data_IF_088815816781
#
_entry.id   IF_088815816781
#
_cell.length_a   1.000
_cell.length_b   1.000
_cell.length_c   1.000
_cell.angle_alpha   90.00
_cell.angle_beta   90.00
_cell.angle_gamma   90.00
#
_symmetry.space_group_name_H-M   'P 1'
#
loop_
_entity.id
_entity.type
_entity.pdbx_description
1 polymer ?
#
# COMPACT_ATOMS: atom_id res chain seq x y z
N UNK A 1 37.54 -17.72 5.97
CA UNK A 1 37.25 -16.67 5.32
C UNK A 1 35.93 -16.26 4.58
N UNK A 2 35.50 -15.47 5.33
CA UNK A 2 34.05 -14.47 4.75
C UNK A 2 34.46 -13.43 3.75
N UNK A 3 34.40 -13.64 2.72
CA UNK A 3 34.57 -12.00 1.61
C UNK A 3 33.34 -11.49 1.75
N UNK A 4 33.82 -10.07 2.47
CA UNK A 4 32.41 -9.16 2.58
C UNK A 4 31.94 -8.77 1.20
N UNK A 5 32.20 -9.41 0.11
CA UNK A 5 31.24 -8.93 -1.03
C UNK A 5 30.68 -9.65 -1.71
N UNK A 6 29.17 -10.18 -1.68
CA UNK A 6 28.82 -11.71 -2.41
C UNK A 6 28.91 -11.18 -4.19
N UNK A 7 29.21 -12.03 -4.76
CA UNK A 7 28.91 -12.19 -6.01
C UNK A 7 27.71 -12.47 -6.62
N UNK A 8 27.30 -12.36 -7.27
CA UNK A 8 25.99 -12.73 -8.34
C UNK A 8 26.15 -12.76 -9.98
N UNK A 9 26.37 -14.23 -9.91
CA UNK A 9 26.42 -14.90 -11.43
C UNK A 9 24.67 -14.91 -11.84
N UNK A 10 24.78 -14.43 -12.83
CA UNK A 10 23.69 -14.62 -14.10
C UNK A 10 23.14 -14.80 -15.17
N UNK A 11 22.32 -15.60 -15.81
CA UNK A 11 22.06 -15.18 -17.49
C UNK A 11 21.07 -14.62 -17.97
N UNK A 12 21.46 -13.42 -18.54
CA UNK A 12 21.03 -12.04 -18.74
C UNK A 12 20.37 -12.43 -20.21
N UNK A 13 19.49 -12.13 -20.74
CA UNK A 13 18.77 -11.81 -21.87
C UNK A 13 19.42 -10.89 -22.50
N UNK A 14 19.72 -11.47 -23.94
CA UNK A 14 20.64 -10.39 -24.82
C UNK A 14 19.91 -8.74 -24.46
N UNK A 15 18.58 -8.64 -24.98
CA UNK A 15 18.25 -7.03 -25.05
C UNK A 15 18.23 -6.12 -23.66
N UNK A 16 18.37 -7.21 -22.47
CA UNK A 16 18.54 -6.56 -21.20
C UNK A 16 19.90 -6.17 -21.43
N UNK A 17 21.56 -6.75 -21.60
CA UNK A 17 22.48 -7.14 -21.72
C UNK A 17 22.32 -5.64 -22.30
N UNK A 18 22.11 -5.50 -23.75
CA UNK A 18 22.24 -4.36 -24.51
C UNK A 18 21.80 -3.31 -24.11
N UNK A 19 20.60 -3.20 -23.42
CA UNK A 19 19.91 -1.94 -22.85
C UNK A 19 20.87 -1.39 -21.49
N UNK A 20 21.32 -2.43 -20.47
CA UNK A 20 22.60 -2.52 -19.36
C UNK A 20 23.61 -1.82 -20.07
N UNK A 21 24.21 -1.77 -21.22
CA UNK A 21 25.51 -1.74 -22.05
C UNK A 21 24.99 -0.45 -22.53
N UNK A 22 24.13 0.31 -23.43
CA UNK A 22 23.40 1.08 -23.26
C UNK A 22 23.41 2.41 -22.59
N UNK A 23 22.97 2.05 -20.58
CA UNK A 23 22.47 2.86 -19.94
C UNK A 23 24.21 2.80 -19.44
N UNK A 24 24.89 1.71 -19.30
CA UNK A 24 26.40 1.96 -18.78
C UNK A 24 27.02 3.39 -19.39
N UNK A 25 27.22 3.48 -21.10
CA UNK A 25 27.55 4.36 -21.93
C UNK A 25 26.87 6.41 -21.66
N UNK A 26 25.82 5.52 -21.18
CA UNK A 26 24.73 7.16 -21.10
C UNK A 26 25.06 8.23 -19.76
N UNK A 27 25.32 7.04 -18.96
CA UNK A 27 25.68 7.82 -18.04
C UNK A 27 26.91 7.62 -17.39
N UNK A 28 28.06 7.36 -18.39
CA UNK A 28 29.53 7.35 -18.33
C UNK A 28 30.19 6.52 -17.17
N UNK A 29 29.35 5.59 -16.73
CA UNK A 29 29.94 4.07 -15.84
C UNK A 29 31.06 3.44 -15.94
N UNK A 30 32.09 2.95 -15.88
CA UNK A 30 33.00 2.50 -15.70
C UNK A 30 32.78 0.70 -15.75
N UNK A 31 32.06 0.74 -14.73
CA UNK A 31 32.05 -1.19 -14.77
C UNK A 31 30.26 -1.26 -14.80
N UNK A 32 29.90 -2.86 -15.38
CA UNK A 32 29.12 -3.25 -15.52
C UNK A 32 27.82 -3.18 -14.56
N UNK A 33 29.18 -3.92 -13.50
CA UNK A 33 28.78 -4.30 -11.79
C UNK A 33 28.43 -3.05 -11.05
N UNK A 34 28.63 -1.67 -11.79
CA UNK A 34 28.29 -0.10 -11.16
C UNK A 34 26.80 -0.23 -11.36
N UNK A 35 26.88 -0.25 -13.00
CA UNK A 35 25.57 0.40 -14.07
C UNK A 35 24.03 -0.87 -13.09
N UNK A 36 24.32 -2.04 -13.04
CA UNK A 36 23.90 -2.82 -12.46
C UNK A 36 23.27 -2.07 -11.07
N UNK A 37 24.32 -2.34 -9.86
CA UNK A 37 23.95 -1.82 -8.63
C UNK A 37 23.28 -0.10 -8.54
N UNK A 38 23.60 0.41 -9.63
CA UNK A 38 22.71 1.82 -9.46
C UNK A 38 21.27 1.49 -10.13
N UNK A 39 21.11 0.77 -11.36
CA UNK A 39 20.00 0.36 -11.67
C UNK A 39 18.90 -0.45 -10.32
N UNK A 40 19.66 -1.12 -9.66
CA UNK A 40 19.00 -2.04 -8.45
C UNK A 40 18.37 -1.00 -7.58
N UNK A 41 19.99 -0.18 -6.83
CA UNK A 41 19.18 0.52 -5.83
C UNK A 41 18.20 1.29 -6.11
N UNK A 42 17.89 1.79 -7.64
CA UNK A 42 17.14 2.70 -8.08
C UNK A 42 15.77 1.62 -8.18
N UNK A 43 15.46 0.44 -8.28
CA UNK A 43 14.90 -0.37 -8.37
C UNK A 43 13.98 -0.84 -6.60
N UNK A 44 15.00 -0.79 -5.79
CA UNK A 44 14.83 -0.94 -4.41
C UNK A 44 14.87 -0.01 -3.63
N UNK A 45 14.71 1.10 -4.07
CA UNK A 45 14.73 2.60 -3.67
C UNK A 45 16.28 2.76 -2.06
N UNK A 46 16.96 1.91 -2.62
CA UNK A 46 18.20 1.89 -1.92
C UNK A 46 18.89 3.13 -2.13
N UNK A 47 19.25 4.03 -1.39
CA UNK A 47 20.27 4.85 -1.38
C UNK A 47 21.79 4.41 -0.79
N UNK A 48 22.47 4.53 -2.27
CA UNK A 48 23.70 4.16 -1.76
C UNK A 48 24.71 4.71 -1.67
N UNK A 49 25.29 4.80 -0.46
CA UNK A 49 25.67 5.98 0.65
C UNK A 49 27.16 6.25 -0.18
N UNK A 50 27.33 7.52 -0.64
CA UNK A 50 28.65 7.82 -0.87
C UNK A 50 28.28 7.96 -2.41
N UNK A 51 27.70 8.04 -3.40
CA UNK A 51 27.73 8.08 -4.76
C UNK A 51 27.38 9.20 -5.56
N UNK A 52 28.03 10.58 -5.84
CA UNK A 52 27.39 11.35 -7.01
C UNK A 52 27.01 10.69 -8.13
N UNK A 53 25.59 10.28 -8.27
CA UNK A 53 24.89 9.99 -9.75
C UNK A 53 25.37 11.05 -10.36
N UNK A 54 25.92 10.79 -11.78
CA UNK A 54 26.19 11.85 -12.47
C UNK A 54 24.52 12.28 -13.30
N UNK A 55 24.83 13.47 -13.11
CA UNK A 55 23.89 14.94 -13.06
C UNK A 55 23.13 14.28 -14.34
N UNK A 56 21.84 13.61 -14.31
CA UNK A 56 20.83 13.40 -15.49
C UNK A 56 19.69 12.33 -15.11
N UNK A 57 19.19 11.76 -14.57
CA UNK A 57 18.35 10.90 -13.39
C UNK A 57 17.20 11.32 -12.98
N UNK A 58 17.44 12.95 -12.82
CA UNK A 58 16.47 13.38 -11.90
C UNK A 58 14.76 13.15 -12.67
N UNK A 59 14.49 12.75 -13.46
CA UNK A 59 13.12 12.89 -14.33
C UNK A 59 12.45 11.17 -13.90
N UNK A 60 11.72 11.76 -13.17
CA UNK A 60 10.29 11.23 -12.45
C UNK A 60 10.44 9.47 -12.43
N UNK A 61 10.57 9.44 -10.92
CA UNK A 61 9.80 8.10 -9.85
C UNK A 61 10.39 8.08 -8.84
N UNK A 62 9.97 9.60 -7.71
CA UNK A 62 9.64 9.81 -6.41
C UNK A 62 9.23 8.36 -5.87
N UNK A 63 9.75 7.57 -5.00
CA UNK A 63 9.26 6.71 -3.74
C UNK A 63 8.33 7.28 -2.62
N UNK A 64 7.45 7.28 -2.76
CA UNK A 64 6.14 7.46 -2.08
C UNK A 64 6.75 7.10 -0.42
N UNK A 65 7.65 8.19 0.55
CA UNK A 65 7.11 7.95 1.83
C UNK A 65 5.68 8.70 1.92
N UNK A 66 5.01 8.21 3.06
CA UNK A 66 3.73 8.65 3.74
C UNK A 66 4.25 10.66 3.99
N UNK A 67 5.34 10.98 3.64
CA UNK A 67 5.58 12.41 3.84
C UNK A 67 5.50 13.64 2.77
N UNK A 68 6.08 12.73 1.70
CA UNK A 68 5.89 13.23 0.47
C UNK A 68 4.23 13.03 -0.18
N UNK A 69 3.45 11.97 -0.09
CA UNK A 69 2.22 12.06 -0.39
C UNK A 69 1.25 13.50 0.75
N UNK A 70 1.86 13.30 2.40
CA UNK A 70 1.39 14.69 2.31
C UNK A 70 2.03 15.78 2.38
N UNK A 71 3.00 15.97 1.40
CA UNK A 71 3.48 16.93 0.74
C UNK A 71 3.16 17.65 -0.51
N UNK A 72 3.22 16.37 -1.50
CA UNK A 72 1.70 17.20 -2.75
C UNK A 72 -0.02 17.12 -1.71
N UNK A 73 -0.24 16.78 -1.25
CA UNK A 73 -1.43 17.26 -0.58
C UNK A 73 -1.42 18.76 -0.27
N UNK A 74 -0.35 19.01 0.80
CA UNK A 74 -0.42 20.56 1.11
C UNK A 74 -0.24 21.24 0.47
N UNK A 75 0.69 20.56 -1.15
CA UNK A 75 1.17 21.17 -2.04
C UNK A 75 -0.11 21.67 -2.78
N UNK A 76 -0.93 21.16 -3.05
CA UNK A 76 -2.30 20.84 -3.86
C UNK A 76 -3.01 21.67 -2.71
N UNK A 77 -3.41 21.78 -1.47
CA UNK A 77 -4.18 22.58 -0.87
C UNK A 77 -3.76 23.86 -0.83
N UNK A 78 -2.12 24.31 -0.76
CA UNK A 78 -1.89 26.03 -0.87
C UNK A 78 -2.32 26.37 -2.39
N UNK A 79 -1.83 25.99 -3.47
CA UNK A 79 -2.56 25.88 -4.78
C UNK A 79 -3.77 26.66 -4.47
N UNK A 80 -4.75 25.79 -3.96
CA UNK A 80 -6.18 26.15 -4.41
C UNK A 80 -6.51 27.58 -3.41
N UNK A 81 -5.73 27.47 -1.87
CA UNK A 81 -5.48 28.55 -1.20
C UNK A 81 -5.16 30.31 -1.60
N UNK A 82 -3.79 29.33 -3.02
CA UNK A 82 -3.42 30.81 -3.37
C UNK A 82 -4.64 31.76 -4.36
N UNK A 83 -5.25 30.13 -5.26
CA UNK A 83 -6.30 31.08 -6.43
C UNK A 83 -7.60 31.70 -5.94
N UNK A 84 -7.74 30.88 -4.69
CA UNK A 84 -8.72 31.96 -3.86
C UNK A 84 -7.91 33.32 -3.35
N UNK A 85 -6.99 33.61 -3.05
CA UNK A 85 -6.90 34.77 -2.41
C UNK A 85 -6.31 35.81 -3.79
N UNK A 86 -5.77 35.10 -5.17
CA UNK A 86 -5.92 35.90 -5.77
C UNK A 86 -7.09 36.25 -6.45
N UNK A 87 -8.04 35.65 -6.37
CA UNK A 87 -9.58 36.05 -6.63
C UNK A 87 -10.06 37.26 -5.99
N UNK A 88 -10.07 36.51 -4.41
CA UNK A 88 -10.29 37.71 -3.69
C UNK A 88 -9.79 39.39 -3.36
N UNK A 89 -8.36 38.89 -4.23
CA UNK A 89 -7.59 40.80 -4.00
C UNK A 89 -8.13 41.01 -5.42
N UNK A 90 -8.45 40.08 -6.80
CA UNK A 90 -9.06 40.83 -7.65
C UNK A 90 -9.85 41.50 -7.94
N UNK A 91 -11.13 41.04 -6.77
CA UNK A 91 -12.11 40.98 -6.57
C UNK A 91 -12.44 42.88 -5.92
N UNK A 92 -11.23 42.88 -4.49
CA UNK A 92 -10.96 44.06 -3.83
C UNK A 92 -10.41 44.77 -4.75
N UNK A 93 -9.74 44.78 -5.78
CA UNK A 93 -8.79 45.76 -6.81
C UNK A 93 -10.48 46.18 -7.61
N UNK A 94 -11.06 45.83 -7.46
CA UNK A 94 -12.19 46.08 -8.92
C UNK A 94 -13.11 46.82 -7.93
N UNK A 95 -13.24 46.58 -6.99
CA UNK A 95 -14.18 47.98 -5.87
C UNK A 95 -14.05 49.58 -6.21
N UNK A 96 -14.32 50.04 -6.91
CA UNK A 96 -14.20 51.48 -6.73
C UNK A 96 -14.68 51.69 -5.58
N UNK A 97 -13.88 52.22 -4.54
CA UNK A 97 -14.08 53.09 -3.04
C UNK A 97 -15.37 53.50 -3.22
N UNK A 98 -16.29 52.84 -2.18
CA UNK A 98 -17.63 52.90 -2.13
C UNK A 98 -17.15 53.08 0.22
N UNK A 99 -16.58 54.22 0.68
CA UNK A 99 -16.90 53.84 1.70
C UNK A 99 -17.78 54.21 2.23
N UNK A 100 -18.81 54.02 3.43
CA UNK A 100 -19.32 54.54 4.32
C UNK A 100 -21.20 54.10 3.83
N UNK A 101 -21.87 53.63 4.15
CA UNK A 101 -23.26 53.85 4.40
C UNK A 101 -24.31 52.51 4.89
N UNK A 102 -23.89 51.49 5.30
CA UNK A 102 -24.19 50.55 6.30
C UNK A 102 -23.75 50.16 7.30
N UNK A 103 -23.96 50.96 8.26
CA UNK A 103 -23.80 50.97 9.58
C UNK A 103 -24.50 51.44 10.61
N UNK A 104 -26.17 51.06 10.01
CA UNK A 104 -27.53 51.69 11.11
C UNK A 104 -28.57 50.61 10.81
N UNK A 105 -29.20 49.62 11.28
CA UNK A 105 -30.40 49.20 11.78
C UNK A 105 -30.61 48.28 11.66
N UNK A 106 -31.08 46.84 12.54
CA UNK A 106 -32.18 47.06 13.18
C UNK A 106 -32.24 46.12 14.46
N UNK A 107 -32.23 46.17 15.26
CA UNK A 107 -31.88 45.05 16.62
C UNK A 107 -33.44 44.84 16.88
N UNK A 108 -33.69 43.51 16.86
CA UNK A 108 -34.88 42.68 17.56
C UNK A 108 -35.39 41.48 17.27
N UNK A 109 -34.93 40.36 17.47
CA UNK A 109 -35.83 39.84 18.97
C UNK A 109 -36.67 38.70 18.24
N UNK A 110 -36.07 37.64 18.64
CA UNK A 110 -36.99 36.52 19.36
C UNK A 110 -36.26 35.42 20.01
N UNK A 111 -36.45 34.70 21.34
CA UNK A 111 -35.72 34.60 21.87
C UNK A 111 -36.47 33.36 22.83
N UNK A 112 -36.86 32.16 22.60
CA UNK A 112 -37.47 31.20 23.83
C UNK A 112 -37.22 29.78 23.09
N UNK A 113 -36.01 29.66 24.38
CA UNK A 113 -36.08 28.14 24.84
C UNK A 113 -36.40 26.83 24.25
N UNK A 114 -35.95 25.42 25.25
CA UNK A 114 -36.04 24.44 24.95
C UNK A 114 -36.51 23.03 25.83
N UNK A 115 -36.62 21.92 24.62
CA UNK A 115 -37.07 20.87 25.99
C UNK A 115 -36.85 19.90 24.81
N UNK A 116 -35.67 18.86 25.37
CA UNK A 116 -36.02 17.64 25.76
C UNK A 116 -37.52 16.58 25.82
N UNK A 117 -37.15 15.50 25.60
CA UNK A 117 -36.63 14.16 26.03
C UNK A 117 -37.09 13.57 25.05
N UNK A 118 -36.00 12.15 24.46
CA UNK A 118 -35.76 10.52 25.13
C UNK A 118 -34.60 9.61 24.70
N UNK A 119 -34.18 9.19 25.56
CA UNK A 119 -32.74 8.20 25.03
C UNK A 119 -34.16 7.07 25.42
N UNK A 120 -33.69 5.67 24.76
CA UNK A 120 -32.50 4.75 25.07
C UNK A 120 -32.91 3.19 23.87
N UNK A 121 -32.40 1.83 24.02
CA UNK A 121 -31.62 1.18 23.40
C UNK A 121 -31.76 -0.17 22.91
N UNK A 122 -30.73 -0.49 21.91
CA UNK A 122 -30.41 -1.94 22.23
C UNK A 122 -31.57 -2.87 22.20
N UNK A 123 -31.54 -3.97 21.21
CA UNK A 123 -31.05 -5.13 21.19
C UNK A 123 -31.01 -5.92 19.72
N UNK A 124 -29.50 -6.96 20.04
CA UNK A 124 -29.67 -8.49 19.15
C UNK A 124 -30.30 -8.52 17.54
N UNK A 125 -29.55 -9.38 17.30
CA UNK A 125 -29.26 -10.48 16.29
C UNK A 125 -30.51 -10.51 14.91
N UNK A 126 -29.58 -10.63 13.83
CA UNK A 126 -29.96 -11.50 12.70
C UNK A 126 -28.96 -11.73 11.59
N UNK A 127 -28.61 -12.77 11.54
CA UNK A 127 -28.08 -13.69 10.36
C UNK A 127 -29.19 -13.75 9.09
N UNK A 128 -28.94 -13.71 8.48
CA UNK A 128 -29.74 -14.91 7.37
C UNK A 128 -28.40 -16.14 6.89
N UNK A 129 -28.94 -17.49 6.84
CA UNK A 129 -28.43 -18.37 6.34
C UNK A 129 -29.04 -18.96 5.45
N UNK A 130 -28.58 -19.02 4.31
CA UNK A 130 -28.80 -20.65 3.21
C UNK A 130 -27.86 -20.14 2.42
N UNK A 131 -26.73 -21.03 2.69
CA UNK A 131 -27.15 -22.65 2.12
C UNK A 131 -27.20 -23.24 0.64
N UNK A 132 -26.32 -23.16 -0.46
CA UNK A 132 -26.45 -24.14 -1.19
C UNK A 132 -24.94 -24.82 -1.62
N UNK A 133 -24.80 -26.70 -1.05
CA UNK A 133 -23.89 -26.72 -1.11
C UNK A 133 -23.81 -27.19 -3.00
N UNK A 134 -22.50 -26.83 -2.84
CA UNK A 134 -22.04 -28.28 -3.99
C UNK A 134 -20.90 -28.65 -3.16
N UNK A 135 -21.46 -30.47 -2.82
CA UNK A 135 -20.78 -31.62 -2.03
C UNK A 135 -19.55 -32.38 -3.34
N UNK A 136 -18.13 -32.56 -2.98
CA UNK A 136 -17.36 -32.94 -3.62
C UNK A 136 -16.71 -32.62 -5.00
N UNK A 137 -15.95 -32.36 -4.51
CA UNK A 137 -14.50 -32.56 -5.72
C UNK A 137 -13.41 -31.61 -5.29
N UNK A 138 -12.07 -31.53 -5.26
CA UNK A 138 -11.29 -32.75 -5.61
C UNK A 138 -10.51 -32.59 -4.50
N UNK A 139 -9.60 -34.19 -4.31
CA UNK A 139 -8.64 -34.58 -3.73
C UNK A 139 -6.87 -34.17 -4.49
N UNK A 140 -7.47 -33.47 -6.06
CA UNK A 140 -6.14 -33.24 -6.31
C UNK A 140 -5.99 -31.51 -6.47
N UNK A 141 -6.60 -31.24 -6.03
CA UNK A 141 -6.88 -29.44 -5.96
C UNK A 141 -5.61 -29.37 -4.79
N UNK A 142 -6.24 -29.87 -3.23
CA UNK A 142 -5.06 -30.13 -2.40
C UNK A 142 -3.60 -30.63 -2.71
N UNK A 143 -3.34 -31.39 -3.76
CA UNK A 143 -1.64 -31.56 -3.62
C UNK A 143 -1.25 -30.31 -5.05
N UNK A 144 -2.06 -29.61 -5.15
CA UNK A 144 -1.72 -28.54 -6.23
C UNK A 144 -0.96 -27.06 -5.48
N UNK A 145 -1.34 -27.40 -3.91
CA UNK A 145 -1.06 -26.43 -2.79
C UNK A 145 -1.77 -25.00 -3.00
N UNK A 146 -2.53 -25.04 -2.03
CA UNK A 146 -3.11 -23.37 -1.84
C UNK A 146 -2.51 -22.15 -1.50
N UNK A 147 -3.45 -21.40 -2.00
CA UNK A 147 -3.07 -20.27 -1.84
C UNK A 147 -3.34 -19.64 -0.26
N UNK A 148 -2.47 -18.89 0.37
CA UNK A 148 -2.58 -18.22 1.52
C UNK A 148 -4.44 -17.54 2.12
N UNK A 149 -5.05 -16.59 0.66
CA UNK A 149 -6.15 -16.58 0.25
C UNK A 149 -7.24 -18.11 0.46
N UNK A 150 -6.96 -18.90 -0.10
CA UNK A 150 -7.69 -19.77 -0.11
C UNK A 150 -7.98 -20.66 0.89
N UNK A 151 -6.56 -21.03 1.63
CA UNK A 151 -6.62 -21.71 2.95
C UNK A 151 -7.44 -21.18 4.19
N UNK A 152 -7.33 -19.68 3.99
CA UNK A 152 -7.65 -18.45 4.68
C UNK A 152 -9.32 -19.05 4.74
N UNK A 153 -9.92 -18.51 4.15
CA UNK A 153 -10.93 -19.30 3.44
C UNK A 153 -11.61 -20.47 4.38
N UNK A 154 -10.61 -21.50 4.23
CA UNK A 154 -11.21 -23.22 4.43
C UNK A 154 -11.06 -23.11 5.66
N UNK A 155 -10.10 -22.18 6.63
CA UNK A 155 -9.56 -22.16 8.12
C UNK A 155 -10.81 -21.22 8.93
N UNK A 156 -11.77 -20.53 8.11
CA UNK A 156 -12.44 -19.50 8.65
C UNK A 156 -11.20 -18.54 8.90
N UNK A 157 -10.42 -17.98 8.93
CA UNK A 157 -8.98 -17.13 9.10
C UNK A 157 -8.75 -16.17 8.51
N UNK A 158 -8.53 -15.42 8.84
CA UNK A 158 -8.12 -14.07 7.86
C UNK A 158 -6.42 -14.27 7.27
N UNK A 159 -6.58 -14.31 6.07
CA UNK A 159 -5.02 -14.13 5.31
C UNK A 159 -3.98 -13.65 5.90
N UNK A 160 -4.11 -12.97 6.81
CA UNK A 160 -2.30 -12.29 7.46
C UNK A 160 -2.84 -12.76 8.85
N UNK A 161 -3.61 -13.22 9.55
CA UNK A 161 -3.52 -14.48 10.32
C UNK A 161 -2.75 -15.79 10.22
N UNK A 162 -3.09 -16.44 9.16
CA UNK A 162 -2.21 -17.43 8.43
C UNK A 162 -0.66 -16.84 7.68
N UNK A 163 -0.79 -16.09 7.36
CA UNK A 163 0.64 -15.07 7.37
C UNK A 163 1.57 -14.97 8.38
N UNK A 164 1.22 -15.14 9.46
CA UNK A 164 1.65 -14.75 10.78
C UNK A 164 2.26 -16.02 11.59
N UNK A 165 1.08 -16.72 10.88
CA UNK A 165 1.26 -18.09 11.75
C UNK A 165 2.21 -19.34 11.15
N UNK A 166 2.42 -19.38 9.14
CA UNK A 166 2.74 -19.69 8.91
C UNK A 166 4.27 -20.03 9.24
N UNK A 167 5.08 -19.48 9.96
CA UNK A 167 6.62 -19.16 10.65
C UNK A 167 6.16 -19.84 11.44
N UNK A 168 5.30 -20.20 12.32
CA UNK A 168 5.18 -21.08 13.65
C UNK A 168 5.76 -22.41 13.79
N UNK A 169 6.27 -22.79 14.64
CA UNK A 169 6.38 -24.31 14.18
C UNK A 169 5.05 -24.90 14.84
N UNK A 170 3.74 -24.68 15.58
CA UNK A 170 2.68 -25.18 15.83
C UNK A 170 1.80 -24.89 14.65
N UNK A 171 2.08 -24.47 13.15
CA UNK A 171 1.45 -23.96 12.42
C UNK A 171 0.52 -25.43 11.48
N UNK A 172 0.83 -26.51 12.01
CA UNK A 172 0.95 -27.60 11.10
C UNK A 172 -0.93 -28.09 12.60
N UNK A 173 -0.27 -27.96 13.29
CA UNK A 173 -1.68 -28.20 14.77
C UNK A 173 -2.45 -27.59 14.91
N UNK A 174 -2.48 -26.18 14.48
CA UNK A 174 -3.17 -25.06 14.39
C UNK A 174 -4.49 -25.17 13.20
N UNK A 175 -3.43 -25.29 12.20
CA UNK A 175 -4.36 -25.70 10.69
C UNK A 175 -5.15 -26.75 10.91
N UNK A 176 -4.65 -27.52 11.51
CA UNK A 176 -5.51 -28.88 11.56
C UNK A 176 -6.62 -28.71 12.33
N UNK A 177 -6.62 -28.02 13.45
CA UNK A 177 -7.54 -27.76 14.83
C UNK A 177 -8.65 -26.51 14.12
N UNK A 178 -8.51 -26.14 12.96
CA UNK A 178 -9.60 -25.11 12.61
C UNK A 178 -10.11 -26.03 11.14
N UNK A 179 -9.05 -26.87 10.61
CA UNK A 179 -9.35 -27.28 9.26
C UNK A 179 -11.00 -28.26 9.96
N UNK A 180 -12.22 -28.44 8.71
CA UNK A 180 -13.42 -29.31 8.88
C UNK A 180 -12.73 -30.70 8.26
N UNK A 181 -11.73 -30.71 7.19
CA UNK A 181 -11.78 -32.17 7.31
C UNK A 181 -10.33 -32.56 8.21
N UNK A 182 -9.94 -31.76 9.08
CA UNK A 182 -8.49 -32.20 10.33
C UNK A 182 -7.29 -32.44 9.23
N UNK A 183 -7.24 -31.52 8.34
CA UNK A 183 -5.71 -31.53 7.41
C UNK A 183 -5.06 -30.60 8.09
N UNK A 184 -3.93 -31.14 8.38
CA UNK A 184 -2.57 -30.41 8.46
C UNK A 184 -2.07 -29.83 7.70
N UNK A 185 -2.10 -28.63 7.95
CA UNK A 185 -1.04 -27.47 6.45
C UNK A 185 -0.08 -27.14 6.74
N UNK A 186 0.72 -27.14 5.96
CA UNK A 186 2.71 -26.85 5.62
C UNK A 186 2.86 -25.80 4.72
N UNK A 187 3.22 -24.78 5.25
CA UNK A 187 3.83 -23.88 4.16
C UNK A 187 4.92 -24.12 3.14
N UNK A 188 5.28 -24.48 2.19
CA UNK A 188 6.01 -24.52 1.06
C UNK A 188 6.57 -23.10 1.09
N UNK A 189 7.48 -22.75 1.51
CA UNK A 189 8.56 -21.48 1.01
C UNK A 189 8.74 -21.24 -0.40
N UNK A 190 9.21 -22.35 -1.19
CA UNK A 190 9.30 -22.45 -2.73
C UNK A 190 8.73 -22.16 -3.71
N UNK A 191 7.18 -22.76 -3.01
CA UNK A 191 6.35 -22.54 -4.43
C UNK A 191 5.21 -21.30 -3.49
N UNK A 192 5.47 -20.80 -2.39
CA UNK A 192 4.52 -20.28 -1.74
C UNK A 192 2.99 -20.48 -1.70
N UNK A 193 2.92 -21.63 -1.31
CA UNK A 193 1.44 -22.42 -1.19
C UNK A 193 1.50 -23.33 0.43
N UNK A 194 0.54 -23.60 0.56
CA UNK A 194 0.34 -24.72 1.81
C UNK A 194 -0.52 -25.95 1.04
N UNK A 195 0.59 -26.79 1.66
CA UNK A 195 0.28 -28.19 0.84
C UNK A 195 -0.08 -28.61 2.48
N UNK A 196 -1.22 -30.20 2.45
CA UNK A 196 -1.25 -30.73 2.90
C UNK A 196 -0.28 -31.70 3.59
N UNK A 197 0.26 -31.72 5.14
CA UNK A 197 0.54 -33.05 5.56
C UNK A 197 0.17 -34.52 5.14
N UNK A 198 0.32 -35.02 4.44
CA UNK A 198 -0.14 -36.57 5.00
C UNK A 198 1.01 -37.21 6.23
#
# INVERSE_FOLDING_TARGET
MATNKPQVLAYLHTPVYERLAEFKQEHGIQSLSRAVEIVLCDYFGIKAQGVLLPVGLEKSRNCTNKDEISLEMKVAVLSLKYEYLRDALAKLANEPNTTLQQLSTTTSSVLTQPNQIEFKPADRTSLPSSFVLPKGLSTEVVKKGLTGTALAKRLKSSSSTVSNKRSKPDFSEWSMALDQDGIAWEYRSATRKFHPLE
#
